data_IF_222316219812
#
_entry.id   IF_222316219812
#
_cell.length_a   1.000
_cell.length_b   1.000
_cell.length_c   1.000
_cell.angle_alpha   90.00
_cell.angle_beta   90.00
_cell.angle_gamma   90.00
#
_symmetry.space_group_name_H-M   'P 1'
#
loop_
_entity.id
_entity.type
_entity.pdbx_description
1 polymer ?
#
# COMPACT_ATOMS: atom_id res chain seq x y z
N UNK A 1 -6.14 5.92 12.48
CA UNK A 1 -7.23 7.24 12.04
C UNK A 1 -8.02 7.51 13.52
N UNK A 2 -8.40 6.42 14.20
CA UNK A 2 -9.37 7.05 15.56
C UNK A 2 -8.50 7.54 16.50
N UNK A 3 -7.42 6.56 16.76
CA UNK A 3 -6.28 6.48 18.10
C UNK A 3 -5.57 7.87 18.00
N UNK A 4 -4.93 8.60 16.84
CA UNK A 4 -4.26 9.96 16.53
C UNK A 4 -5.32 10.96 16.92
N UNK A 5 -6.60 10.95 16.33
CA UNK A 5 -7.44 11.83 16.64
C UNK A 5 -7.76 12.08 18.82
N UNK A 6 -7.92 10.51 19.15
CA UNK A 6 -7.93 10.67 20.40
C UNK A 6 -7.05 10.75 21.44
N UNK A 7 -6.02 10.90 20.80
CA UNK A 7 -5.00 11.27 21.28
C UNK A 7 -4.71 12.78 21.18
N UNK A 8 -4.56 13.42 19.93
CA UNK A 8 -4.16 14.63 20.00
C UNK A 8 -5.10 15.72 19.28
N UNK A 9 -6.52 15.23 19.45
CA UNK A 9 -8.04 16.10 19.02
C UNK A 9 -7.86 16.18 17.65
N UNK A 10 -8.41 17.18 17.58
CA UNK A 10 -8.76 17.43 15.93
C UNK A 10 -7.95 18.37 15.62
N UNK A 11 -6.74 18.64 15.95
CA UNK A 11 -5.98 18.68 15.23
C UNK A 11 -4.54 17.92 14.75
N UNK A 12 -4.89 16.85 15.54
CA UNK A 12 -4.06 15.64 14.54
C UNK A 12 -4.75 15.65 13.38
N UNK A 13 -5.65 15.92 12.91
CA UNK A 13 -6.77 15.70 11.62
C UNK A 13 -5.62 16.38 10.48
N UNK A 14 -5.05 17.56 10.93
CA UNK A 14 -4.10 18.16 10.36
C UNK A 14 -3.09 17.74 9.33
N UNK A 15 -2.27 16.61 9.69
CA UNK A 15 -1.67 15.85 9.40
C UNK A 15 -2.26 15.56 7.65
N UNK A 16 -3.37 14.67 8.03
CA UNK A 16 -3.96 13.88 7.06
C UNK A 16 -4.35 15.37 6.26
N UNK A 17 -4.78 16.49 6.22
CA UNK A 17 -5.32 17.68 5.35
C UNK A 17 -3.75 18.36 4.60
N UNK A 18 -2.98 18.28 5.69
CA UNK A 18 -1.58 18.90 4.60
C UNK A 18 -1.36 17.72 3.33
N UNK A 19 -1.57 16.37 3.81
CA UNK A 19 -1.17 15.55 2.72
C UNK A 19 -2.04 15.57 0.91
N UNK A 20 -3.69 16.02 2.06
CA UNK A 20 -4.25 16.30 0.61
C UNK A 20 -3.56 17.48 -0.28
N UNK A 21 -3.26 18.70 0.36
CA UNK A 21 -2.22 19.68 -0.30
C UNK A 21 -1.38 19.18 -1.70
N UNK A 22 -0.54 18.36 -1.00
CA UNK A 22 0.77 17.48 -1.86
C UNK A 22 0.17 16.87 -2.34
N UNK A 23 -0.93 15.80 -2.57
CA UNK A 23 -1.51 15.10 -3.33
C UNK A 23 -2.02 15.74 -4.70
N UNK A 24 -2.50 16.82 -4.56
CA UNK A 24 -3.04 17.93 -5.42
C UNK A 24 -1.83 18.47 -6.38
N UNK A 25 -1.17 19.33 -5.83
CA UNK A 25 -0.30 19.49 -6.39
C UNK A 25 1.01 18.87 -7.39
N UNK A 26 1.23 17.51 -6.73
CA UNK A 26 1.48 16.26 -7.86
C UNK A 26 0.58 15.98 -8.91
N UNK A 27 -0.79 15.98 -8.66
CA UNK A 27 -1.72 15.60 -9.85
C UNK A 27 -1.79 16.80 -10.87
N UNK A 28 -1.56 18.20 -10.78
CA UNK A 28 -1.96 19.01 -11.33
C UNK A 28 -0.09 19.34 -12.29
N UNK A 29 0.64 19.60 -11.29
CA UNK A 29 2.20 19.67 -11.66
C UNK A 29 2.75 18.07 -12.68
N UNK A 30 2.75 17.26 -12.09
CA UNK A 30 3.39 15.75 -12.59
C UNK A 30 2.59 14.67 -12.83
N UNK A 31 1.57 14.76 -12.95
CA UNK A 31 0.57 13.91 -13.74
C UNK A 31 0.75 13.78 -15.19
N UNK A 32 0.68 14.91 -15.60
CA UNK A 32 0.76 15.07 -17.35
C UNK A 32 2.78 15.24 -17.53
N UNK A 33 3.82 15.00 -16.60
CA UNK A 33 5.05 14.77 -16.86
C UNK A 33 4.94 12.94 -16.95
N UNK A 34 4.30 12.77 -16.22
CA UNK A 34 4.40 11.30 -15.66
C UNK A 34 4.08 10.30 -17.32
N UNK A 35 2.67 11.16 -17.06
CA UNK A 35 2.09 10.26 -18.81
C UNK A 35 3.17 10.43 -20.07
N UNK A 36 4.19 11.37 -20.06
CA UNK A 36 5.04 11.14 -21.07
C UNK A 36 5.90 10.80 -20.74
N UNK A 37 6.40 10.38 -19.72
CA UNK A 37 7.14 9.89 -19.45
C UNK A 37 7.02 7.88 -20.01
N UNK A 38 5.75 7.48 -19.92
CA UNK A 38 5.68 6.21 -20.77
C UNK A 38 5.97 4.94 -19.48
N UNK A 39 6.64 5.38 -18.92
CA UNK A 39 6.81 4.20 -17.32
C UNK A 39 5.71 3.72 -16.30
N UNK A 40 5.81 2.63 -16.22
CA UNK A 40 4.81 1.83 -15.94
C UNK A 40 5.34 1.77 -14.41
N UNK A 41 6.41 1.80 -14.18
CA UNK A 41 6.95 1.66 -13.12
C UNK A 41 7.65 2.93 -12.38
N UNK A 42 7.56 2.87 -10.70
CA UNK A 42 8.64 4.34 -10.51
C UNK A 42 9.88 4.38 -10.64
N UNK A 43 10.77 2.79 -10.28
CA UNK A 43 11.51 1.99 -10.40
C UNK A 43 12.50 2.23 -12.39
N UNK A 44 11.29 2.31 -13.12
CA UNK A 44 11.79 2.54 -14.97
C UNK A 44 11.95 3.85 -14.83
N UNK A 45 11.50 4.84 -14.56
CA UNK A 45 11.85 6.23 -14.35
C UNK A 45 13.33 6.42 -13.87
N UNK A 46 13.75 6.09 -12.69
CA UNK A 46 15.09 5.97 -12.07
C UNK A 46 16.11 5.31 -13.30
N UNK A 47 15.63 4.38 -14.05
CA UNK A 47 16.59 3.91 -15.14
C UNK A 47 17.03 4.86 -16.11
N UNK A 48 15.82 5.59 -16.51
CA UNK A 48 15.99 6.65 -17.60
C UNK A 48 16.63 7.49 -17.50
N UNK A 49 16.95 8.26 -15.87
CA UNK A 49 16.87 9.32 -15.62
C UNK A 49 18.75 9.15 -14.79
N UNK A 50 19.36 8.16 -14.33
CA UNK A 50 20.25 7.83 -13.91
C UNK A 50 21.58 6.79 -15.02
N UNK A 51 21.07 6.45 -15.49
CA UNK A 51 21.47 5.63 -16.83
C UNK A 51 22.83 4.61 -16.61
N UNK A 52 22.83 3.44 -16.27
CA UNK A 52 24.21 2.99 -15.96
C UNK A 52 23.85 1.08 -15.40
N UNK A 53 25.24 0.73 -15.68
CA UNK A 53 25.54 0.12 -14.51
C UNK A 53 25.32 -0.29 -13.12
N UNK A 54 25.41 0.75 -11.88
CA UNK A 54 25.51 0.87 -10.88
C UNK A 54 24.20 1.25 -10.86
N UNK A 55 23.29 2.20 -11.79
CA UNK A 55 22.07 2.45 -11.83
C UNK A 55 21.00 0.96 -11.82
N UNK A 56 21.64 0.09 -12.59
CA UNK A 56 20.69 -1.41 -13.13
C UNK A 56 21.14 -2.31 -11.78
N UNK A 57 21.59 -2.03 -11.05
CA UNK A 57 22.01 -2.52 -9.49
C UNK A 57 20.70 -1.92 -8.31
N UNK A 58 21.16 -0.59 -8.32
CA UNK A 58 20.26 0.30 -7.15
C UNK A 58 18.47 0.06 -7.89
N UNK A 59 18.48 -0.13 -8.97
CA UNK A 59 16.94 -0.76 -9.48
C UNK A 59 16.75 -1.84 -8.89
N UNK A 60 17.78 -3.07 -9.02
CA UNK A 60 17.32 -4.50 -8.53
C UNK A 60 17.13 -4.45 -7.00
N UNK A 61 17.87 -3.85 -6.19
CA UNK A 61 18.20 -3.79 -4.84
C UNK A 61 16.49 -3.07 -4.33
N UNK A 62 16.22 -2.18 -5.19
CA UNK A 62 15.07 -1.30 -4.66
C UNK A 62 13.66 -1.96 -5.01
N UNK A 63 13.84 -2.56 -6.12
CA UNK A 63 12.64 -3.54 -6.71
C UNK A 63 12.70 -4.42 -5.59
N UNK A 64 13.44 -4.91 -4.84
CA UNK A 64 12.83 -6.19 -4.19
C UNK A 64 12.76 -5.45 -2.21
N UNK A 65 13.57 -4.56 -2.02
CA UNK A 65 13.11 -3.72 -0.72
C UNK A 65 11.65 -3.21 -1.05
N UNK A 66 11.55 -2.44 -1.84
CA UNK A 66 10.30 -1.53 -1.69
C UNK A 66 9.10 -2.89 -1.92
N UNK A 67 9.57 -3.91 -2.79
CA UNK A 67 8.15 -4.61 -3.63
C UNK A 67 8.20 -6.13 -2.50
N UNK A 68 9.13 -6.01 -1.83
CA UNK A 68 9.14 -7.67 -0.81
C UNK A 68 8.94 -7.00 0.62
N UNK A 69 9.86 -6.26 1.32
CA UNK A 69 10.11 -6.24 2.19
C UNK A 69 9.26 -5.19 3.25
N UNK A 70 8.93 -3.82 2.05
CA UNK A 70 7.81 -2.96 2.64
C UNK A 70 6.52 -3.67 2.69
N UNK A 71 6.17 -4.04 1.43
CA UNK A 71 4.61 -4.92 1.64
C UNK A 71 4.37 -5.90 2.64
N UNK A 72 5.73 -6.61 2.79
CA UNK A 72 5.44 -7.68 3.83
C UNK A 72 4.64 -7.07 5.28
N UNK A 73 5.90 -6.03 5.36
CA UNK A 73 5.82 -4.99 6.56
C UNK A 73 4.41 -4.78 6.85
N UNK A 74 3.80 -3.82 5.43
CA UNK A 74 2.57 -3.34 5.50
C UNK A 74 1.51 -4.42 5.66
N UNK A 75 1.38 -5.62 5.32
CA UNK A 75 0.20 -6.56 5.32
C UNK A 75 0.53 -7.39 6.68
N UNK A 76 2.08 -7.32 7.31
CA UNK A 76 1.83 -7.81 8.25
C UNK A 76 1.10 -6.94 9.69
N UNK A 77 1.21 -6.06 9.50
CA UNK A 77 0.67 -4.56 10.46
C UNK A 77 -0.81 -4.76 9.96
N UNK A 78 -1.36 -4.66 8.74
CA UNK A 78 -2.83 -4.81 8.32
C UNK A 78 -3.45 -5.98 8.96
N UNK A 79 -3.04 -6.88 8.51
CA UNK A 79 -3.80 -8.43 9.46
C UNK A 79 -3.58 -8.51 10.89
N UNK A 80 -2.14 -7.80 11.63
CA UNK A 80 -2.11 -7.56 13.23
C UNK A 80 -4.08 -6.47 13.06
N UNK A 81 -4.26 -5.59 12.79
CA UNK A 81 -4.81 -5.11 12.67
C UNK A 81 -6.73 -5.08 13.08
N UNK A 82 -6.51 -6.11 11.67
CA UNK A 82 -7.73 -7.13 11.13
C UNK A 82 -7.80 -7.90 12.41
N UNK A 83 -7.26 -8.89 13.26
CA UNK A 83 -7.05 -9.96 14.35
C UNK A 83 -7.57 -8.92 15.16
N UNK A 84 -6.64 -7.76 15.39
CA UNK A 84 -7.59 -7.11 16.90
C UNK A 84 -9.01 -6.71 16.64
N UNK A 85 -9.29 -6.07 15.55
CA UNK A 85 -10.64 -5.81 15.52
C UNK A 85 -11.74 -7.10 15.51
N UNK A 86 -11.32 -8.06 15.06
CA UNK A 86 -11.91 -8.99 15.12
C UNK A 86 -12.06 -9.95 16.27
N UNK A 87 -11.38 -10.19 17.21
CA UNK A 87 -11.28 -10.04 18.24
C UNK A 87 -12.24 -9.48 19.61
N UNK A 88 -12.22 -8.10 18.90
CA UNK A 88 -12.68 -6.46 19.62
C UNK A 88 -14.29 -6.58 19.15
N UNK A 89 -14.96 -7.27 18.18
CA UNK A 89 -16.39 -6.99 17.92
C UNK A 89 -16.75 -8.29 18.34
N UNK A 90 -16.39 -9.04 17.60
CA UNK A 90 -17.00 -10.59 17.56
C UNK A 90 -16.34 -11.38 18.76
N UNK A 91 -15.96 -11.01 19.53
CA UNK A 91 -15.28 -11.96 20.72
C UNK A 91 -14.47 -13.24 20.48
N UNK A 92 -14.07 -12.93 19.12
CA UNK A 92 -13.23 -14.40 18.87
C UNK A 92 -12.08 -14.68 19.55
N UNK A 93 -11.81 -15.74 19.78
CA UNK A 93 -10.74 -16.34 20.58
C UNK A 93 -9.23 -15.36 19.26
N UNK A 94 -7.94 -15.47 19.87
CA UNK A 94 -6.76 -14.90 19.18
C UNK A 94 -6.31 -15.85 17.73
N UNK A 95 -6.61 -17.17 18.40
CA UNK A 95 -6.06 -18.34 17.37
C UNK A 95 -6.74 -18.53 16.24
N UNK A 96 -8.65 -18.33 16.91
CA UNK A 96 -9.64 -18.49 15.28
C UNK A 96 -9.80 -17.02 14.68
N UNK A 97 -9.26 -15.89 15.50
CA UNK A 97 -9.18 -14.83 14.46
C UNK A 97 -7.99 -14.93 13.21
N UNK A 98 -6.64 -15.65 13.84
CA UNK A 98 -5.59 -15.76 12.86
C UNK A 98 -6.08 -16.40 11.35
N UNK A 99 -7.01 -17.57 11.89
CA UNK A 99 -6.75 -18.64 11.17
C UNK A 99 -8.07 -18.12 9.77
N UNK A 100 -9.32 -17.35 10.89
CA UNK A 100 -9.92 -16.69 9.94
C UNK A 100 -9.32 -15.65 8.48
N UNK A 101 -8.46 -15.11 9.01
CA UNK A 101 -7.74 -13.62 8.59
C UNK A 101 -6.48 -14.58 7.72
N UNK A 102 -5.78 -15.52 7.62
CA UNK A 102 -4.98 -16.57 7.00
C UNK A 102 -5.99 -16.59 6.03
N UNK A 103 -7.37 -17.53 6.48
CA UNK A 103 -8.02 -18.25 5.10
C UNK A 103 -8.50 -17.01 4.24
N UNK A 104 -8.72 -15.73 4.50
CA UNK A 104 -8.80 -14.42 3.50
C UNK A 104 -8.13 -14.24 2.83
N UNK A 105 -6.45 -14.53 3.11
CA UNK A 105 -5.31 -13.55 2.54
C UNK A 105 -5.28 -15.02 1.65
N UNK A 106 -5.06 -16.07 1.89
CA UNK A 106 -5.83 -17.00 0.97
C UNK A 106 -6.65 -16.99 0.08
N UNK A 107 -7.77 -16.82 0.35
CA UNK A 107 -8.85 -16.29 -0.48
C UNK A 107 -8.28 -15.07 -2.15
N UNK A 108 -7.67 -13.95 -1.03
CA UNK A 108 -7.65 -12.88 -1.92
C UNK A 108 -6.73 -13.23 -2.61
N UNK A 109 -5.73 -13.51 -2.09
CA UNK A 109 -4.44 -13.92 -3.19
C UNK A 109 -4.61 -14.50 -3.87
N UNK A 110 -5.77 -15.61 -4.02
CA UNK A 110 -5.67 -16.81 -4.83
C UNK A 110 -7.03 -16.08 -6.31
N UNK A 111 -7.79 -15.02 -5.99
CA UNK A 111 -8.63 -14.38 -6.27
C UNK A 111 -8.27 -13.00 -7.14
N UNK A 112 -7.11 -12.20 -6.92
CA UNK A 112 -5.94 -11.44 -7.40
C UNK A 112 -4.77 -12.06 -8.35
N UNK A 113 -4.79 -13.40 -8.58
CA UNK A 113 -3.75 -13.74 -9.13
C UNK A 113 -4.86 -14.67 -10.06
N UNK A 114 -5.76 -14.81 -10.43
CA UNK A 114 -6.94 -15.21 -11.60
C UNK A 114 -7.48 -14.06 -11.72
N UNK A 115 -7.87 -12.64 -11.05
CA UNK A 115 -8.07 -11.34 -11.55
C UNK A 115 -7.41 -10.71 -12.36
N UNK A 116 -5.99 -10.18 -12.35
CA UNK A 116 -4.90 -9.38 -12.36
C UNK A 116 -5.20 -8.06 -11.70
N UNK A 117 -4.71 -6.91 -12.28
CA UNK A 117 -4.86 -5.91 -11.70
C UNK A 117 -6.09 -5.22 -11.82
N UNK A 118 -7.18 -5.60 -13.14
CA UNK A 118 -8.14 -5.47 -13.17
C UNK A 118 -9.26 -5.83 -12.08
N UNK A 119 -9.29 -7.16 -12.07
CA UNK A 119 -10.30 -7.39 -10.68
C UNK A 119 -9.66 -7.03 -9.18
N UNK A 120 -8.55 -6.74 -8.98
CA UNK A 120 -8.47 -6.24 -7.65
C UNK A 120 -9.26 -4.34 -7.64
N UNK A 121 -8.91 -4.09 -8.95
CA UNK A 121 -9.04 -2.10 -9.11
C UNK A 121 -10.75 -2.09 -8.97
N UNK A 122 -10.91 -3.32 -9.41
CA UNK A 122 -13.32 -3.34 -9.57
C UNK A 122 -13.20 -3.83 -7.48
N UNK A 123 -12.46 -4.92 -7.18
CA UNK A 123 -12.84 -4.86 -6.38
C UNK A 123 -12.81 -3.83 -4.74
N UNK A 124 -11.74 -2.78 -5.37
CA UNK A 124 -11.21 -1.71 -4.58
C UNK A 124 -12.84 -0.41 -4.27
N UNK A 125 -13.18 -0.39 -5.78
CA UNK A 125 -14.02 0.43 -5.98
C UNK A 125 -15.45 0.02 -5.15
N UNK A 126 -15.63 -0.82 -4.70
CA UNK A 126 -17.15 -1.31 -3.95
C UNK A 126 -16.76 -1.32 -2.99
#
# INVERSE_FOLDING_TARGET
>A
MTGFVAKNGIAGNWIWWSFLMSGMLTVFFYARLWRRAGVMTDIEFAEIRYSGKPAAFLRGFRSVYLGIIINCIILGWVNLAMVKILGLIFGVGKDEALLIVLGLIALTSFISTLSGLWGVLVTDMV
#
